data_IF_053329187894
#
_entry.id   IF_053329187894
#
_cell.length_a   1.000
_cell.length_b   1.000
_cell.length_c   1.000
_cell.angle_alpha   90.00
_cell.angle_beta   90.00
_cell.angle_gamma   90.00
#
_symmetry.space_group_name_H-M   'P 1'
#
loop_
_entity.id
_entity.type
_entity.pdbx_description
1 polymer ?
#
# COMPACT_ATOMS: atom_id res chain seq x y z
N UNK A 1 57.21 17.93 -22.74
CA UNK A 1 56.76 17.57 -24.22
C UNK A 1 56.22 16.24 -23.61
N UNK A 2 55.19 15.55 -24.35
CA UNK A 2 54.49 15.04 -25.38
C UNK A 2 54.75 13.60 -26.13
N UNK A 3 53.43 12.99 -25.18
CA UNK A 3 52.74 12.36 -26.32
C UNK A 3 51.53 11.87 -26.12
N UNK A 4 50.48 12.51 -26.90
CA UNK A 4 49.00 12.36 -26.22
C UNK A 4 48.51 11.33 -27.68
N UNK A 5 47.43 10.74 -27.09
CA UNK A 5 46.40 9.90 -28.34
C UNK A 5 46.67 8.27 -28.26
N UNK A 6 46.38 7.72 -28.36
CA UNK A 6 45.19 7.38 -29.43
C UNK A 6 43.74 7.14 -28.95
N UNK A 7 42.64 6.90 -29.20
CA UNK A 7 41.06 6.40 -29.35
C UNK A 7 40.48 5.32 -29.85
N UNK A 8 39.17 5.26 -29.79
CA UNK A 8 38.64 4.56 -30.23
C UNK A 8 37.41 3.38 -29.54
N UNK A 9 36.49 2.42 -29.57
CA UNK A 9 35.27 3.35 -30.10
C UNK A 9 34.44 2.18 -29.23
N UNK A 10 32.79 2.72 -29.24
CA UNK A 10 31.75 1.37 -28.97
C UNK A 10 30.88 1.53 -27.81
N UNK A 11 29.97 2.42 -28.16
CA UNK A 11 27.89 1.85 -27.93
C UNK A 11 27.87 0.76 -26.92
N UNK A 12 26.83 1.46 -26.02
CA UNK A 12 25.68 0.48 -25.34
C UNK A 12 25.85 -1.10 -25.21
N UNK A 13 25.27 -1.96 -24.22
CA UNK A 13 24.04 -2.74 -23.90
C UNK A 13 23.85 -2.69 -22.82
N UNK A 14 23.18 -2.34 -21.70
CA UNK A 14 22.13 -3.52 -21.29
C UNK A 14 22.52 -5.21 -21.13
N UNK A 15 21.69 -4.51 -19.87
CA UNK A 15 21.25 -6.36 -19.04
C UNK A 15 21.85 -6.34 -17.51
N UNK A 16 20.76 -7.05 -16.74
CA UNK A 16 19.26 -7.26 -16.90
C UNK A 16 18.94 -7.65 -15.67
N UNK A 17 17.85 -6.40 -15.78
CA UNK A 17 16.53 -6.11 -14.96
C UNK A 17 15.84 -7.58 -15.08
N UNK A 18 15.61 -8.59 -14.52
CA UNK A 18 15.35 -9.79 -14.87
C UNK A 18 13.41 -9.24 -14.44
N UNK A 19 12.73 -9.39 -15.46
CA UNK A 19 11.05 -9.17 -15.42
C UNK A 19 10.08 -10.37 -15.59
N UNK A 20 9.51 -10.25 -14.51
CA UNK A 20 8.74 -11.40 -14.13
C UNK A 20 7.10 -10.69 -13.40
N UNK A 21 6.55 -9.66 -14.08
CA UNK A 21 5.13 -10.01 -14.37
C UNK A 21 3.96 -8.62 -14.56
N UNK A 22 3.94 -8.33 -15.41
CA UNK A 22 3.04 -7.04 -15.74
C UNK A 22 1.49 -7.69 -15.53
N UNK A 23 1.11 -7.06 -14.85
CA UNK A 23 -1.08 -7.19 -15.33
C UNK A 23 -1.56 -5.45 -15.21
N UNK A 24 -1.23 -4.86 -15.83
CA UNK A 24 -2.43 -3.37 -16.60
C UNK A 24 -3.14 -3.22 -15.57
N UNK A 25 -3.37 -2.08 -14.67
CA UNK A 25 -3.69 -1.22 -14.42
C UNK A 25 -3.19 -0.30 -13.70
N UNK A 26 -2.68 0.85 -13.79
CA UNK A 26 -2.38 1.90 -12.62
C UNK A 26 -3.03 1.94 -11.65
N UNK A 27 -3.43 1.35 -10.78
CA UNK A 27 -3.88 1.14 -9.32
C UNK A 27 -3.04 2.62 -8.90
N UNK A 28 -3.80 3.86 -9.00
CA UNK A 28 -3.53 4.82 -7.99
C UNK A 28 -3.79 4.21 -6.68
N UNK A 29 -2.66 4.06 -5.75
CA UNK A 29 -2.75 3.48 -4.55
C UNK A 29 -2.53 4.49 -3.62
N UNK A 30 -3.08 5.72 -2.79
CA UNK A 30 -2.40 6.66 -2.06
C UNK A 30 -2.73 5.90 -0.78
N UNK A 31 -1.71 5.69 0.15
CA UNK A 31 -1.92 5.64 1.49
C UNK A 31 -2.10 6.58 2.31
N UNK A 32 -3.03 6.29 3.40
CA UNK A 32 -3.71 7.32 4.20
C UNK A 32 -3.21 6.69 5.39
N UNK A 33 -3.02 5.71 5.72
CA UNK A 33 -2.68 4.84 7.62
C UNK A 33 -2.20 3.82 7.12
N UNK A 34 -1.25 3.19 8.04
CA UNK A 34 -0.88 2.28 8.25
C UNK A 34 -0.15 1.92 9.66
N UNK A 35 -1.06 1.23 10.43
CA UNK A 35 -1.50 1.13 11.95
C UNK A 35 -1.03 -0.20 12.06
N UNK A 36 -0.18 -0.50 13.42
CA UNK A 36 0.45 -1.59 13.41
C UNK A 36 -1.11 -2.08 14.44
N UNK A 37 -1.59 -3.48 14.30
CA UNK A 37 -2.23 -3.86 14.88
C UNK A 37 -2.09 -4.74 15.79
N UNK A 38 -1.58 -5.78 15.73
CA UNK A 38 -0.31 -6.38 16.81
C UNK A 38 0.84 -7.13 16.11
N UNK A 39 2.00 -7.64 16.24
CA UNK A 39 3.29 -8.09 15.99
C UNK A 39 3.24 -8.76 14.74
N UNK A 40 2.39 -9.34 14.02
CA UNK A 40 2.28 -10.21 12.52
C UNK A 40 1.10 -8.79 11.56
N UNK A 41 0.37 -8.61 11.63
CA UNK A 41 -0.68 -7.96 11.48
C UNK A 41 -0.55 -6.23 11.72
N UNK A 42 -0.88 -5.90 10.15
CA UNK A 42 -1.21 -4.15 10.36
C UNK A 42 -2.50 -3.90 9.42
N UNK A 43 -3.06 -2.61 9.60
CA UNK A 43 -4.33 -1.81 9.34
C UNK A 43 -3.86 -0.89 8.76
N UNK A 44 -4.14 -1.43 7.10
CA UNK A 44 -4.12 0.19 5.77
C UNK A 44 -5.28 0.39 5.70
N UNK A 45 -5.57 1.97 5.19
CA UNK A 45 -6.17 2.75 4.51
C UNK A 45 -5.59 3.05 3.65
N UNK A 46 -6.60 2.73 2.01
CA UNK A 46 -5.71 3.40 1.04
C UNK A 46 -7.05 3.63 0.44
N UNK A 47 -6.71 4.52 -0.70
CA UNK A 47 -7.61 5.00 -1.69
C UNK A 47 -6.98 3.89 -2.83
N UNK A 48 -7.95 3.22 -3.73
CA UNK A 48 -7.37 2.45 -4.90
C UNK A 48 -8.99 2.76 -5.99
N UNK A 49 -7.82 2.83 -7.38
CA UNK A 49 -8.25 3.27 -8.69
C UNK A 49 -8.70 1.59 -8.85
N UNK A 50 -10.37 1.25 -9.46
CA UNK A 50 -10.48 0.04 -10.11
C UNK A 50 -11.92 -0.28 -10.80
N UNK A 51 -11.34 0.05 -12.26
CA UNK A 51 -12.20 -0.39 -13.74
C UNK A 51 -13.19 1.02 -13.58
N UNK A 52 -11.66 2.06 -13.09
CA UNK A 52 -12.43 3.59 -13.49
C UNK A 52 -12.95 4.39 -12.39
N UNK A 53 -13.43 3.50 -11.03
CA UNK A 53 -14.30 3.82 -10.24
C UNK A 53 -13.16 3.58 -8.90
N UNK A 54 -13.45 4.58 -7.84
CA UNK A 54 -12.69 5.34 -6.71
C UNK A 54 -13.22 4.42 -5.43
N UNK A 55 -12.35 3.70 -4.63
CA UNK A 55 -12.69 3.13 -3.44
C UNK A 55 -11.49 3.24 -2.63
N UNK A 56 -12.14 3.31 -1.30
CA UNK A 56 -11.43 3.16 0.07
C UNK A 56 -11.34 1.85 0.31
N UNK A 57 -10.18 1.09 0.59
CA UNK A 57 -9.75 -0.22 1.21
C UNK A 57 -9.20 0.20 2.30
N UNK A 58 -10.09 -0.47 3.43
CA UNK A 58 -9.39 -0.06 4.41
C UNK A 58 -9.18 -1.86 5.05
N UNK A 59 -8.05 -2.05 5.19
CA UNK A 59 -7.82 -3.78 4.81
C UNK A 59 -7.05 -4.14 5.90
N UNK A 60 -6.56 -5.57 6.53
CA UNK A 60 -5.91 -5.74 7.92
C UNK A 60 -4.84 -6.81 6.30
N UNK A 61 -3.35 -6.44 6.52
CA UNK A 61 -2.02 -7.05 5.78
C UNK A 61 -1.66 -7.76 7.13
N UNK A 62 -1.01 -8.80 6.64
CA UNK A 62 -0.46 -10.08 7.46
C UNK A 62 1.08 -9.64 6.51
N UNK A 63 2.18 -10.10 7.58
CA UNK A 63 3.37 -10.58 7.18
C UNK A 63 3.82 -12.12 7.18
N UNK A 64 4.47 -12.21 6.07
CA UNK A 64 4.81 -13.83 5.73
C UNK A 64 6.40 -14.17 6.65
N UNK A 65 6.99 -15.39 6.80
CA UNK A 65 7.63 -15.78 7.45
C UNK A 65 9.12 -15.03 6.56
N UNK A 66 8.94 -14.28 5.19
CA UNK A 66 10.04 -14.03 4.43
C UNK A 66 9.90 -12.63 4.99
N UNK A 67 9.04 -11.63 5.55
CA UNK A 67 8.98 -10.54 6.40
C UNK A 67 8.23 -9.50 5.35
N UNK A 68 7.56 -9.87 3.98
CA UNK A 68 6.65 -9.61 3.33
C UNK A 68 5.23 -9.03 3.43
N UNK A 69 4.59 -8.43 3.56
CA UNK A 69 3.15 -7.83 3.61
C UNK A 69 2.48 -8.19 2.37
N UNK A 70 1.53 -8.89 2.94
CA UNK A 70 0.30 -9.36 1.99
C UNK A 70 -1.36 -9.17 2.39
N UNK A 71 -2.12 -8.58 1.80
CA UNK A 71 -3.13 -7.83 2.33
C UNK A 71 -4.00 -9.67 2.14
N UNK A 72 -4.78 -9.38 3.49
CA UNK A 72 -5.61 -10.46 3.90
C UNK A 72 -7.27 -10.42 3.47
N UNK A 73 -7.54 -11.74 3.47
CA UNK A 73 -8.98 -11.34 2.81
C UNK A 73 -10.01 -10.36 3.85
N UNK A 74 -9.71 -9.97 5.29
CA UNK A 74 -10.12 -9.38 6.26
C UNK A 74 -10.02 -7.87 5.60
N UNK A 75 -11.09 -7.13 5.59
CA UNK A 75 -10.96 -5.69 4.96
C UNK A 75 -12.48 -5.40 4.48
N UNK A 76 -12.87 -4.55 4.03
CA UNK A 76 -13.93 -3.82 3.38
C UNK A 76 -13.61 -2.51 2.77
N UNK A 77 -14.25 -3.02 0.98
CA UNK A 77 -13.78 -1.88 -0.28
C UNK A 77 -15.52 -1.07 0.16
N UNK A 78 -15.30 0.44 0.37
CA UNK A 78 -16.42 1.23 0.03
C UNK A 78 -16.09 2.26 -0.73
N UNK A 79 -17.41 2.72 -1.40
CA UNK A 79 -16.94 4.19 -2.42
C UNK A 79 -16.83 5.50 -0.97
N UNK A 80 -16.00 6.68 -1.96
CA UNK A 80 -15.58 7.50 -1.01
C UNK A 80 -17.18 8.45 -0.50
N UNK A 81 -18.11 8.26 -0.77
CA UNK A 81 -19.01 8.79 -1.04
C UNK A 81 -20.14 8.21 0.48
N UNK A 82 -19.79 7.05 0.89
CA UNK A 82 -19.74 6.71 1.83
C UNK A 82 -18.98 7.01 3.50
N UNK A 83 -17.59 7.57 3.12
CA UNK A 83 -16.77 7.99 4.51
C UNK A 83 -17.30 9.06 5.36
N UNK A 84 -17.82 9.90 5.13
CA UNK A 84 -18.63 10.80 6.29
C UNK A 84 -19.33 9.80 7.02
N UNK A 85 -20.14 8.87 6.65
CA UNK A 85 -20.97 8.42 7.59
C UNK A 85 -20.25 7.51 8.02
N UNK A 86 -19.25 6.99 7.73
CA UNK A 86 -18.35 5.79 8.46
C UNK A 86 -17.27 6.33 9.57
N UNK A 87 -16.67 7.81 9.39
CA UNK A 87 -15.80 8.24 10.19
C UNK A 87 -16.79 8.66 11.57
N UNK A 88 -18.16 9.46 11.23
CA UNK A 88 -19.24 9.43 11.85
C UNK A 88 -19.13 8.28 13.17
N UNK A 89 -19.82 6.79 12.32
CA UNK A 89 -19.54 5.88 13.60
C UNK A 89 -18.38 5.42 14.10
N UNK A 90 -17.42 5.74 13.44
CA UNK A 90 -16.05 5.02 13.82
C UNK A 90 -15.94 6.36 15.15
N UNK A 91 -16.07 7.39 14.93
CA UNK A 91 -15.73 8.97 16.35
C UNK A 91 -16.85 8.14 17.47
N UNK A 92 -17.93 8.25 16.79
CA UNK A 92 -19.10 7.96 18.34
C UNK A 92 -18.64 6.67 18.74
N UNK A 93 -17.89 5.54 18.08
CA UNK A 93 -17.51 4.19 19.03
C UNK A 93 -16.82 4.40 19.69
N UNK A 94 -15.99 5.59 19.02
CA UNK A 94 -14.65 5.79 20.06
C UNK A 94 -14.68 6.30 21.40
N UNK A 95 -15.86 7.72 21.21
CA UNK A 95 -16.63 8.19 22.44
C UNK A 95 -16.78 7.16 23.66
N UNK A 96 -17.54 6.07 23.17
CA UNK A 96 -18.19 5.32 23.78
C UNK A 96 -17.78 4.28 24.78
N UNK A 97 -15.92 4.23 23.95
CA UNK A 97 -15.62 3.48 24.78
C UNK A 97 -14.88 4.41 26.28
N UNK A 98 -15.30 3.03 27.41
CA UNK A 98 -15.50 3.87 28.84
C UNK A 98 -14.64 2.76 29.22
N UNK A 99 -13.03 3.41 29.57
CA UNK A 99 -11.86 2.69 29.93
C UNK A 99 -12.10 2.08 31.24
N UNK A 100 -13.62 2.19 31.96
CA UNK A 100 -13.68 1.70 33.27
C UNK A 100 -14.08 1.14 33.93
N UNK A 101 -14.28 -0.22 32.87
CA UNK A 101 -15.14 -1.63 32.99
C UNK A 101 -14.16 -2.72 32.90
N UNK A 102 -13.08 -2.56 33.54
CA UNK A 102 -11.80 -3.54 33.42
C UNK A 102 -11.14 -3.54 34.75
N UNK A 103 -12.89 -3.88 35.62
CA UNK A 103 -12.39 -4.23 37.04
C UNK A 103 -12.19 -5.58 37.20
#
# INVERSE_FOLDING_TARGET
MTAKKIAHQGKAQAGRNDTANSSSDTEYLVRFLDAVKNASERLRVDLKTYRGNTYIDIRVWYVDAAGQYHPSSKGVMLKPTLAPELLRGIALAAQSFDPKGAA
#
